data_IF_255913733720
#
_entry.id   IF_255913733720
#
_cell.length_a   1.000
_cell.length_b   1.000
_cell.length_c   1.000
_cell.angle_alpha   90.00
_cell.angle_beta   90.00
_cell.angle_gamma   90.00
#
_symmetry.space_group_name_H-M   'P 1'
#
loop_
_entity.id
_entity.type
_entity.pdbx_description
1 polymer ?
#
# COMPACT_ATOMS: atom_id res chain seq x y z
N UNK A 1 -15.60 11.20 -22.20
CA UNK A 1 -14.47 11.15 -20.81
C UNK A 1 -14.24 9.52 -21.38
N UNK A 2 -12.76 9.37 -20.78
CA UNK A 2 -12.04 7.85 -20.84
C UNK A 2 -11.96 7.50 -19.69
N UNK A 3 -12.72 6.67 -19.31
CA UNK A 3 -12.72 5.41 -18.09
C UNK A 3 -11.20 4.93 -18.16
N UNK A 4 -10.39 5.33 -18.27
CA UNK A 4 -9.13 4.37 -18.33
C UNK A 4 -9.10 2.85 -17.36
N UNK A 5 -9.87 1.89 -17.97
CA UNK A 5 -10.31 0.67 -16.76
C UNK A 5 -8.65 0.31 -16.34
N UNK A 6 -8.02 0.81 -15.41
CA UNK A 6 -6.90 0.09 -14.58
C UNK A 6 -7.17 -0.84 -13.87
N UNK A 7 -8.21 -1.40 -13.95
CA UNK A 7 -8.79 -2.70 -12.99
C UNK A 7 -8.07 -3.86 -13.96
N UNK A 8 -7.24 -4.76 -13.13
CA UNK A 8 -6.73 -5.72 -13.80
C UNK A 8 -8.13 -7.08 -14.06
N UNK A 9 -7.61 -7.40 -14.94
CA UNK A 9 -8.21 -8.45 -16.24
C UNK A 9 -8.49 -9.64 -15.11
N UNK A 10 -8.20 -10.13 -13.95
CA UNK A 10 -8.23 -10.69 -12.95
C UNK A 10 -9.05 -10.25 -11.81
N UNK A 11 -10.48 -10.56 -11.21
CA UNK A 11 -11.16 -9.95 -10.05
C UNK A 11 -10.61 -10.20 -9.17
N UNK A 12 -10.36 -8.56 -8.83
CA UNK A 12 -9.44 -8.32 -7.40
C UNK A 12 -10.90 -7.21 -6.38
N UNK A 13 -10.75 -7.98 -5.50
CA UNK A 13 -11.57 -7.45 -4.20
C UNK A 13 -11.29 -5.72 -4.20
N UNK A 14 -12.01 -4.64 -3.75
CA UNK A 14 -11.66 -3.62 -3.26
C UNK A 14 -10.57 -3.46 -2.21
N UNK A 15 -11.05 -4.06 -1.32
CA UNK A 15 -9.79 -3.99 -0.39
C UNK A 15 -8.59 -4.11 -1.17
N UNK A 16 -8.45 -4.92 -1.65
CA UNK A 16 -6.66 -5.71 -2.15
C UNK A 16 -6.30 -4.37 -3.70
N UNK A 17 -7.17 -3.72 -4.20
CA UNK A 17 -6.90 -2.33 -4.70
C UNK A 17 -6.36 -1.75 -3.93
N UNK A 18 -6.93 -1.31 -2.65
CA UNK A 18 -7.05 -0.07 -1.64
C UNK A 18 -5.49 -0.82 -1.40
N UNK A 19 -5.31 -1.62 -0.61
CA UNK A 19 -3.54 -1.96 -0.12
C UNK A 19 -2.49 -2.10 -0.55
N UNK A 20 -2.82 -2.65 -2.60
CA UNK A 20 -2.22 -2.51 -3.15
C UNK A 20 -1.74 -1.14 -3.49
N UNK A 21 -2.71 0.29 -3.59
CA UNK A 21 -2.35 1.20 -4.09
C UNK A 21 -1.58 2.25 -2.80
N UNK A 22 -1.71 1.39 -1.36
CA UNK A 22 -1.05 2.22 -0.39
C UNK A 22 0.13 1.46 -0.12
N UNK A 23 0.48 0.80 -0.95
CA UNK A 23 2.07 -0.43 -0.83
C UNK A 23 2.57 0.45 -2.05
N UNK A 24 2.25 1.22 -3.01
CA UNK A 24 2.66 1.44 -4.24
C UNK A 24 3.24 3.11 -3.50
N UNK A 25 2.28 3.85 -2.64
CA UNK A 25 2.36 4.99 -2.60
C UNK A 25 3.98 4.97 -1.79
N UNK A 26 4.14 4.13 -0.86
CA UNK A 26 5.65 4.05 0.39
C UNK A 26 6.28 3.30 -0.49
N UNK A 27 6.21 2.64 -1.82
CA UNK A 27 7.34 2.51 -2.82
C UNK A 27 7.82 3.49 -3.76
N UNK A 28 6.93 4.40 -4.09
CA UNK A 28 7.25 5.44 -4.81
C UNK A 28 8.27 6.04 -4.05
N UNK A 29 7.84 6.59 -2.37
CA UNK A 29 7.89 7.60 -1.68
C UNK A 29 9.43 6.98 -1.28
N UNK A 30 9.99 5.73 -1.09
CA UNK A 30 11.12 5.02 -1.12
C UNK A 30 12.30 5.51 -2.71
N UNK A 31 11.81 5.14 -3.73
CA UNK A 31 12.48 5.66 -4.61
C UNK A 31 12.65 6.75 -4.78
N UNK A 32 11.89 7.78 -4.66
CA UNK A 32 12.03 9.33 -4.64
C UNK A 32 13.32 9.75 -3.42
N UNK A 33 13.30 9.08 -2.27
CA UNK A 33 14.38 9.67 -1.21
C UNK A 33 15.41 8.81 -1.53
N UNK A 34 15.86 7.64 -2.02
CA UNK A 34 16.94 7.56 -2.84
C UNK A 34 17.50 8.02 -3.91
N UNK A 35 16.96 8.46 -4.59
CA UNK A 35 16.93 9.34 -6.08
C UNK A 35 17.22 10.45 -5.81
N UNK A 36 16.57 11.37 -4.39
CA UNK A 36 16.69 12.74 -4.41
C UNK A 36 17.59 12.79 -3.35
N UNK A 37 18.28 11.80 -2.17
CA UNK A 37 19.39 11.94 -1.58
C UNK A 37 18.55 12.53 -0.07
N UNK A 38 17.22 12.06 0.24
CA UNK A 38 16.53 13.03 0.90
C UNK A 38 16.96 11.90 2.60
N UNK A 39 18.13 12.01 3.36
CA UNK A 39 18.17 11.69 4.39
C UNK A 39 17.13 11.49 5.37
N UNK A 40 16.11 12.62 5.93
CA UNK A 40 15.85 12.82 7.10
C UNK A 40 14.55 13.67 6.85
N UNK A 41 13.37 13.18 5.65
CA UNK A 41 11.75 13.37 5.26
C UNK A 41 11.47 12.87 6.33
N UNK A 42 10.33 13.55 7.38
CA UNK A 42 9.55 12.79 8.14
C UNK A 42 8.11 12.35 6.74
N UNK A 43 7.98 11.37 6.59
CA UNK A 43 7.46 10.94 5.40
C UNK A 43 5.66 10.77 6.68
N UNK A 44 4.44 11.13 6.23
CA UNK A 44 3.18 10.98 6.67
C UNK A 44 2.37 9.98 5.11
N UNK A 45 1.54 9.10 5.52
CA UNK A 45 0.73 8.62 4.05
C UNK A 45 -0.82 8.89 5.13
N UNK A 46 -1.82 9.56 4.22
CA UNK A 46 -3.11 9.34 4.77
C UNK A 46 -3.85 8.43 3.46
N UNK A 47 -4.71 7.76 3.78
CA UNK A 47 -5.88 7.11 3.70
C UNK A 47 -6.98 7.38 4.27
N UNK A 48 -8.13 7.11 3.56
CA UNK A 48 -9.60 6.88 4.04
C UNK A 48 -9.81 5.72 4.11
N UNK A 49 -9.19 5.15 3.67
CA UNK A 49 -9.53 3.43 3.64
C UNK A 49 -9.53 2.45 4.93
N UNK A 50 -10.81 2.67 5.77
CA UNK A 50 -10.55 1.87 6.69
C UNK A 50 -10.20 0.09 6.88
N UNK A 51 -10.47 0.12 5.72
CA UNK A 51 -9.79 -1.78 5.48
C UNK A 51 -8.53 -1.48 5.74
N UNK A 52 -7.67 -0.57 5.00
CA UNK A 52 -6.07 -0.74 5.01
C UNK A 52 -5.92 -0.25 6.37
N UNK A 53 -5.96 0.67 7.31
CA UNK A 53 -6.28 1.27 8.21
C UNK A 53 -6.46 -0.36 9.39
N UNK A 54 -7.03 -0.77 9.24
CA UNK A 54 -7.66 -2.23 9.98
C UNK A 54 -6.79 -3.46 9.71
N UNK A 55 -5.97 -3.25 8.21
CA UNK A 55 -4.98 -4.45 8.41
C UNK A 55 -3.82 -3.66 8.96
N UNK A 56 -3.61 -2.72 9.02
CA UNK A 56 -1.86 -2.03 9.65
C UNK A 56 -2.30 -2.08 11.12
N UNK A 57 -3.54 -1.80 11.46
CA UNK A 57 -3.86 -1.96 13.08
C UNK A 57 -3.78 -2.89 14.00
N UNK A 58 -4.10 -4.07 12.76
CA UNK A 58 -4.23 -5.45 13.67
C UNK A 58 -2.98 -5.83 13.69
N UNK A 59 -2.32 -6.34 14.73
CA UNK A 59 -1.30 -7.57 15.22
C UNK A 59 -1.24 -8.69 15.16
N UNK A 60 -2.57 -8.98 15.41
CA UNK A 60 -3.31 -10.65 15.13
C UNK A 60 -2.59 -10.67 13.70
N UNK A 61 -1.10 -11.32 13.42
CA UNK A 61 -1.26 -11.38 11.96
C UNK A 61 -1.98 -12.78 10.78
N UNK A 62 -3.16 -13.57 11.45
CA UNK A 62 -4.10 -14.04 10.63
C UNK A 62 -4.83 -13.24 9.24
N UNK A 63 -3.83 -12.86 8.90
CA UNK A 63 -4.44 -12.55 7.35
C UNK A 63 -4.10 -13.66 6.19
N UNK A 64 -5.04 -13.84 5.39
CA UNK A 64 -4.70 -14.07 4.13
C UNK A 64 -3.45 -14.39 3.48
N UNK A 65 -2.65 -15.08 2.41
CA UNK A 65 -1.30 -15.06 2.64
C UNK A 65 -0.71 -13.74 1.37
N UNK A 66 -1.87 -13.15 0.37
CA UNK A 66 -1.58 -11.57 -0.09
C UNK A 66 -1.55 -10.64 0.51
N UNK A 67 -2.33 -10.38 1.63
CA UNK A 67 -2.67 -9.40 2.72
C UNK A 67 -1.22 -9.27 3.40
N UNK A 68 -1.27 -10.62 4.01
CA UNK A 68 0.55 -11.28 5.06
C UNK A 68 1.46 -10.30 4.50
N UNK A 69 1.86 -10.38 3.21
CA UNK A 69 2.94 -10.64 2.09
C UNK A 69 3.24 -9.09 2.12
N UNK A 70 2.03 -8.50 1.35
CA UNK A 70 2.18 -6.94 1.30
C UNK A 70 2.08 -6.07 2.58
N UNK A 71 1.55 -5.92 3.65
CA UNK A 71 1.65 -5.99 5.25
C UNK A 71 3.38 -5.71 5.72
N UNK A 72 3.71 -7.07 5.31
CA UNK A 72 5.02 -7.60 5.50
C UNK A 72 6.17 -6.63 4.62
N UNK A 73 5.90 -6.58 3.24
CA UNK A 73 6.28 -5.19 2.86
C UNK A 73 6.59 -3.43 3.41
N UNK A 74 5.41 -3.12 3.87
CA UNK A 74 5.23 -2.23 4.04
C UNK A 74 5.99 -1.72 5.48
N UNK A 75 6.36 -3.03 6.18
CA UNK A 75 6.77 -2.71 7.48
C UNK A 75 8.51 -3.19 7.18
N UNK A 76 8.76 -3.42 5.77
CA UNK A 76 10.25 -3.56 5.53
C UNK A 76 10.73 -2.45 4.77
N UNK A 77 9.93 -2.12 4.66
CA UNK A 77 10.28 -0.81 3.47
C UNK A 77 10.87 0.56 4.36
#
# INVERSE_FOLDING_TARGET
MSKSRVTPLKPITIPRLELSAALVSVKVSNQLRAELDYENVIESYWTDSKVVLGYINNDARRFHTFVANRISQFYCS
#
